data_IF_208262746249
#
_entry.id   IF_208262746249
#
_cell.length_a   1.000
_cell.length_b   1.000
_cell.length_c   1.000
_cell.angle_alpha   90.00
_cell.angle_beta   90.00
_cell.angle_gamma   90.00
#
_symmetry.space_group_name_H-M   'P 1'
#
loop_
_entity.id
_entity.type
_entity.pdbx_description
1 polymer ?
#
# COMPACT_ATOMS: atom_id res chain seq x y z
N UNK A 1 -25.71 -8.15 -3.74
CA UNK A 1 -25.08 -6.78 -4.17
C UNK A 1 -24.00 -7.39 -5.17
N UNK A 2 -24.14 -6.43 -6.20
CA UNK A 2 -22.80 -6.78 -7.22
C UNK A 2 -21.60 -6.67 -6.94
N UNK A 3 -20.97 -7.82 -7.03
CA UNK A 3 -19.20 -7.90 -7.36
C UNK A 3 -18.81 -6.57 -8.25
N UNK A 4 -17.70 -6.29 -8.00
CA UNK A 4 -17.15 -5.00 -8.65
C UNK A 4 -16.39 -5.51 -9.39
N UNK A 5 -16.36 -5.00 -10.38
CA UNK A 5 -15.92 -5.48 -12.13
C UNK A 5 -14.40 -5.49 -11.76
N UNK A 6 -13.38 -6.41 -11.81
CA UNK A 6 -11.92 -6.22 -11.98
C UNK A 6 -11.48 -5.84 -12.59
N UNK A 7 -10.75 -4.72 -12.98
CA UNK A 7 -9.71 -4.36 -13.70
C UNK A 7 -9.46 -5.68 -14.80
N UNK A 8 -9.44 -4.91 -16.19
CA UNK A 8 -8.70 -5.54 -17.51
C UNK A 8 -6.89 -5.60 -17.08
N UNK A 9 -6.61 -6.54 -17.45
CA UNK A 9 -4.72 -6.64 -17.31
C UNK A 9 -4.47 -6.89 -16.22
N UNK A 10 -4.75 -7.40 -15.35
CA UNK A 10 -3.89 -7.87 -14.04
C UNK A 10 -3.84 -8.82 -14.47
N UNK A 11 -2.41 -9.21 -13.46
CA UNK A 11 -1.51 -10.82 -13.24
C UNK A 11 -2.22 -11.47 -11.99
N UNK A 12 -1.09 -12.39 -12.00
CA UNK A 12 -1.77 -13.09 -10.95
C UNK A 12 -2.25 -13.28 -9.67
N UNK A 13 -0.94 -12.35 -9.72
CA UNK A 13 -0.81 -11.21 -7.66
C UNK A 13 -1.68 -10.46 -7.79
N UNK A 14 -1.86 -9.52 -8.82
CA UNK A 14 -2.93 -8.30 -8.66
C UNK A 14 -4.43 -9.01 -8.66
N UNK A 15 -4.88 -10.08 -9.35
CA UNK A 15 -6.07 -10.75 -9.56
C UNK A 15 -6.35 -11.11 -7.88
N UNK A 16 -5.68 -12.11 -7.23
CA UNK A 16 -5.26 -12.54 -5.78
C UNK A 16 -5.71 -11.23 -4.81
N UNK A 17 -5.28 -10.32 -4.80
CA UNK A 17 -5.41 -9.51 -3.95
C UNK A 17 -6.64 -8.50 -4.14
N UNK A 18 -6.97 -8.59 -6.03
CA UNK A 18 -8.26 -8.14 -5.72
C UNK A 18 -9.76 -8.53 -5.10
N UNK A 19 -9.37 -10.03 -5.61
CA UNK A 19 -10.58 -10.83 -4.63
C UNK A 19 -10.51 -11.24 -3.28
N UNK A 20 -9.26 -11.38 -2.91
CA UNK A 20 -8.78 -10.98 -1.23
C UNK A 20 -9.61 -9.72 -0.17
N UNK A 21 -9.55 -8.46 -1.04
CA UNK A 21 -10.08 -7.59 -0.47
C UNK A 21 -11.00 -7.31 -0.95
N UNK A 22 -11.62 -7.19 -1.84
CA UNK A 22 -13.19 -7.65 -2.14
C UNK A 22 -14.21 -8.51 -1.75
N UNK A 23 -13.55 -9.74 -1.15
CA UNK A 23 -13.81 -10.65 -0.57
C UNK A 23 -14.55 -10.44 1.26
N UNK A 24 -13.50 -9.63 1.89
CA UNK A 24 -13.62 -9.04 3.11
C UNK A 24 -14.23 -7.91 3.40
N UNK A 25 -13.95 -7.07 2.82
CA UNK A 25 -14.01 -4.88 2.50
C UNK A 25 -15.52 -5.08 1.63
N UNK A 26 -16.60 -3.99 1.56
CA UNK A 26 -17.17 -3.27 0.54
C UNK A 26 -16.33 -2.15 0.27
N UNK A 27 -16.00 -2.16 -0.69
CA UNK A 27 -15.29 -0.59 -0.67
C UNK A 27 -16.55 0.65 -2.08
N UNK A 28 -16.05 1.64 -1.32
CA UNK A 28 -16.60 2.78 -2.22
C UNK A 28 -16.16 2.79 -4.11
N UNK A 29 -16.26 3.52 -5.26
CA UNK A 29 -15.79 3.66 -6.09
C UNK A 29 -14.04 4.07 -6.07
N UNK A 30 -14.10 5.45 -5.48
CA UNK A 30 -12.83 5.61 -5.00
C UNK A 30 -11.47 4.67 -4.55
N UNK A 31 -12.26 4.18 -3.67
CA UNK A 31 -11.83 3.13 -3.36
C UNK A 31 -11.27 1.36 -3.96
N UNK A 32 -12.09 1.36 -4.92
CA UNK A 32 -12.36 0.59 -5.74
C UNK A 32 -11.11 0.54 -7.12
N UNK A 33 -10.81 2.38 -7.50
CA UNK A 33 -9.87 2.60 -8.44
C UNK A 33 -8.61 2.77 -7.36
N UNK A 34 -8.65 3.25 -6.30
CA UNK A 34 -6.99 2.75 -5.25
C UNK A 34 -6.76 1.42 -5.55
N UNK A 35 -7.86 0.94 -5.18
CA UNK A 35 -7.30 -1.07 -4.77
C UNK A 35 -6.89 -1.52 -6.52
N UNK A 36 -7.32 -0.70 -7.64
CA UNK A 36 -7.29 -0.85 -8.80
C UNK A 36 -5.42 -0.62 -9.67
N UNK A 37 -5.28 0.49 -8.81
CA UNK A 37 -3.83 0.83 -9.12
C UNK A 37 -2.94 -0.26 -8.15
N UNK A 38 -3.53 -0.40 -7.22
CA UNK A 38 -2.41 -1.32 -6.14
C UNK A 38 -2.08 -2.50 -6.78
N UNK A 39 -3.13 -3.41 -7.24
CA UNK A 39 -3.06 -4.49 -7.78
C UNK A 39 -2.15 -4.40 -8.88
N UNK A 40 -2.39 -3.40 -9.99
CA UNK A 40 -1.47 -3.18 -11.55
C UNK A 40 0.14 -2.74 -10.64
N UNK A 41 0.49 -2.39 -9.89
CA UNK A 41 1.72 -1.56 -9.10
C UNK A 41 2.26 -3.00 -8.67
N UNK A 42 1.39 -4.04 -8.45
CA UNK A 42 2.31 -5.23 -7.74
C UNK A 42 2.28 -5.81 -8.36
N UNK A 43 1.56 -6.13 -9.66
CA UNK A 43 2.01 -7.01 -10.59
C UNK A 43 3.53 -6.78 -11.88
N UNK A 44 3.47 -5.16 -11.61
CA UNK A 44 4.58 -4.71 -12.31
C UNK A 44 5.78 -5.20 -11.75
N UNK A 45 5.54 -4.84 -10.20
CA UNK A 45 6.84 -5.34 -8.83
C UNK A 45 7.62 -6.65 -9.21
N UNK A 46 6.47 -7.59 -9.42
CA UNK A 46 6.52 -9.28 -9.61
C UNK A 46 7.12 -9.59 -10.86
N UNK A 47 6.88 -8.74 -11.93
CA UNK A 47 7.51 -8.85 -13.31
C UNK A 47 8.60 -8.27 -12.86
N UNK A 48 9.07 -7.13 -12.54
CA UNK A 48 10.59 -6.56 -12.09
C UNK A 48 11.35 -7.55 -11.08
N UNK A 49 10.68 -7.92 -10.24
CA UNK A 49 11.45 -9.17 -9.78
C UNK A 49 12.06 -10.49 -10.50
N UNK A 50 10.74 -11.09 -11.17
CA UNK A 50 11.38 -11.98 -12.06
C UNK A 50 12.36 -11.59 -13.11
N UNK A 51 12.67 -10.79 -13.61
CA UNK A 51 13.52 -9.83 -14.34
C UNK A 51 14.62 -9.70 -13.47
N UNK A 52 14.62 -9.34 -12.42
CA UNK A 52 15.82 -9.23 -11.89
C UNK A 52 16.36 -10.70 -11.15
N UNK A 53 15.44 -11.47 -11.12
CA UNK A 53 16.16 -13.06 -10.67
C UNK A 53 16.66 -13.94 -11.71
N UNK A 54 16.20 -12.94 -13.10
CA UNK A 54 16.74 -14.09 -13.96
C UNK A 54 17.63 -13.45 -14.29
N UNK A 55 18.04 -12.01 -14.71
CA UNK A 55 18.88 -11.38 -15.27
C UNK A 55 20.32 -11.14 -13.72
N UNK A 56 21.36 -10.44 -14.93
CA UNK A 56 22.41 -10.18 -13.97
C UNK A 56 22.40 -8.60 -12.91
N UNK A 57 22.96 -9.14 -11.82
CA UNK A 57 22.82 -7.75 -10.80
C UNK A 57 23.57 -6.96 -11.46
N UNK A 58 24.56 -6.75 -12.16
CA UNK A 58 25.72 -5.80 -12.91
C UNK A 58 25.77 -6.31 -14.19
N UNK A 59 25.50 -4.67 -14.91
CA UNK A 59 25.66 -5.24 -16.14
C UNK A 59 26.25 -3.51 -16.60
N UNK A 60 27.04 -3.73 -17.76
CA UNK A 60 27.79 -3.09 -18.69
C UNK A 60 26.96 -1.47 -19.30
N UNK A 61 27.55 -0.61 -17.98
CA UNK A 61 26.98 0.83 -18.66
C UNK A 61 27.31 1.56 -20.14
N UNK A 62 26.89 2.41 -20.70
CA UNK A 62 27.33 3.40 -22.03
C UNK A 62 28.98 3.05 -22.46
N UNK A 63 29.62 2.92 -21.53
CA UNK A 63 30.99 3.60 -21.24
C UNK A 63 31.56 1.86 -21.22
N UNK A 64 31.08 1.13 -20.62
CA UNK A 64 31.95 -0.38 -20.13
C UNK A 64 32.34 -0.28 -19.23
N UNK A 65 31.59 0.26 -18.18
CA UNK A 65 31.57 0.26 -16.94
C UNK A 65 30.57 -0.70 -16.16
N UNK A 66 31.47 -1.26 -15.20
CA UNK A 66 30.37 -2.53 -14.21
C UNK A 66 29.55 -1.58 -13.53
N UNK A 67 27.74 -1.77 -13.71
CA UNK A 67 26.72 -0.73 -12.89
C UNK A 67 25.71 -1.80 -12.84
N UNK A 68 25.21 -1.39 -11.27
CA UNK A 68 23.89 -2.24 -10.83
C UNK A 68 23.08 -2.11 -11.91
N UNK A 69 22.58 -3.24 -12.15
CA UNK A 69 21.01 -3.10 -12.86
C UNK A 69 19.56 -2.12 -12.45
N UNK A 70 19.54 -1.43 -13.26
CA UNK A 70 18.59 -0.37 -13.19
C UNK A 70 17.40 -0.89 -12.33
N UNK A 71 17.03 -2.09 -13.00
CA UNK A 71 15.92 -3.00 -12.23
C UNK A 71 15.31 -2.41 -10.64
N UNK A 72 16.95 -2.67 -10.09
CA UNK A 72 17.01 -2.62 -8.59
C UNK A 72 16.56 -1.13 -8.77
N UNK A 73 16.49 -0.36 -8.85
CA UNK A 73 16.22 1.07 -8.80
C UNK A 73 14.52 1.28 -8.88
N UNK A 74 14.16 1.14 -9.98
CA UNK A 74 12.75 0.69 -10.31
C UNK A 74 12.01 -0.46 -9.53
N UNK A 75 12.37 -1.38 -8.79
CA UNK A 75 11.73 -2.49 -7.80
C UNK A 75 11.98 -1.29 -6.74
N UNK A 76 12.49 -0.62 -6.07
CA UNK A 76 12.72 0.25 -4.82
C UNK A 76 11.97 1.21 -5.42
N UNK A 77 11.27 2.05 -6.39
CA UNK A 77 10.46 2.74 -6.56
C UNK A 77 8.86 2.52 -6.80
N UNK A 78 8.93 1.10 -6.96
CA UNK A 78 7.46 0.53 -7.24
C UNK A 78 6.98 0.27 -5.49
N UNK A 79 8.09 -0.54 -4.69
CA UNK A 79 7.94 -0.87 -3.46
C UNK A 79 6.98 0.85 -2.45
N UNK A 80 7.83 2.01 -2.96
CA UNK A 80 7.24 2.88 -2.13
C UNK A 80 5.58 3.10 -3.10
N UNK A 81 5.55 3.19 -4.36
CA UNK A 81 4.58 3.79 -4.26
C UNK A 81 3.56 2.52 -4.02
N UNK A 82 3.63 1.38 -3.58
CA UNK A 82 2.65 0.06 -3.53
C UNK A 82 2.61 0.43 -1.98
N UNK A 83 3.41 1.20 -1.28
CA UNK A 83 3.57 1.15 0.09
C UNK A 83 2.43 2.45 0.40
N UNK A 84 2.52 3.18 -0.27
CA UNK A 84 1.36 4.77 -0.16
C UNK A 84 0.54 4.17 -0.38
N UNK A 85 0.53 3.70 -1.80
CA UNK A 85 -1.08 3.08 -2.31
C UNK A 85 -1.82 2.51 -1.08
N UNK A 86 -1.53 1.59 -0.77
CA UNK A 86 -1.65 0.86 0.63
C UNK A 86 -1.93 1.55 1.81
N UNK A 87 -1.20 2.31 1.95
CA UNK A 87 -1.68 3.06 2.90
C UNK A 87 -2.91 4.15 2.80
N UNK A 88 -3.00 4.67 2.08
CA UNK A 88 -4.06 5.32 1.28
C UNK A 88 -5.47 4.82 1.39
N UNK A 89 -5.50 3.20 0.90
CA UNK A 89 -6.39 2.41 1.05
C UNK A 89 -7.41 2.59 2.56
N UNK A 90 -5.76 2.78 3.46
CA UNK A 90 -6.46 2.57 5.02
C UNK A 90 -7.74 1.92 5.78
N UNK A 91 -7.48 0.61 4.46
CA UNK A 91 -8.10 -1.00 5.16
C UNK A 91 -8.42 -0.82 6.69
N UNK A 92 -9.22 -1.32 7.42
CA UNK A 92 -9.45 -1.43 8.95
C UNK A 92 -9.02 -3.23 9.20
N UNK A 93 -8.40 -2.48 10.38
CA UNK A 93 -7.76 -4.10 11.28
C UNK A 93 -8.89 -4.78 11.25
N UNK A 94 -8.13 -5.72 11.99
CA UNK A 94 -9.19 -6.94 12.29
C UNK A 94 -10.03 -6.48 13.41
N UNK A 95 -11.48 -6.52 13.74
CA UNK A 95 -12.05 -6.14 14.87
C UNK A 95 -12.54 -4.20 14.51
N UNK A 96 -11.83 -3.81 13.63
CA UNK A 96 -12.11 -2.28 13.77
C UNK A 96 -13.08 -2.10 12.47
N UNK A 97 -14.21 -1.16 13.27
CA UNK A 97 -15.20 -0.72 12.21
C UNK A 97 -14.84 0.37 11.10
N UNK A 98 -13.41 0.87 11.18
CA UNK A 98 -13.28 2.00 10.44
C UNK A 98 -11.42 2.03 9.98
N UNK A 99 -11.13 2.05 9.14
CA UNK A 99 -9.76 1.92 8.94
C UNK A 99 -8.71 3.11 8.67
N UNK A 100 -7.66 3.53 9.26
CA UNK A 100 -7.14 4.88 9.43
C UNK A 100 -5.85 4.92 8.34
N UNK A 101 -5.25 5.78 7.57
CA UNK A 101 -4.35 5.84 7.12
C UNK A 101 -3.21 6.02 8.35
N UNK A 102 -2.14 6.12 8.56
CA UNK A 102 -0.94 6.51 9.49
C UNK A 102 -0.76 7.95 9.65
N UNK A 103 -1.58 8.66 8.82
CA UNK A 103 -1.98 10.24 9.06
C UNK A 103 -2.27 10.59 10.14
N UNK A 104 -3.97 9.78 9.95
CA UNK A 104 -5.40 9.37 10.90
C UNK A 104 -5.23 8.65 11.98
N UNK A 105 -4.16 7.78 11.91
CA UNK A 105 -3.93 7.19 13.56
C UNK A 105 -3.06 8.08 14.43
N UNK A 106 -2.18 8.70 13.92
CA UNK A 106 -1.29 9.41 14.54
C UNK A 106 -1.99 10.79 15.37
N UNK A 107 -3.10 11.53 14.08
CA UNK A 107 -3.86 12.39 14.98
C UNK A 107 -4.78 12.19 15.92
N UNK A 108 -5.58 10.84 15.65
CA UNK A 108 -6.53 10.17 16.67
C UNK A 108 -5.59 9.67 17.88
N UNK A 109 -4.12 9.14 17.86
CA UNK A 109 -3.80 9.20 19.25
C UNK A 109 -3.28 10.80 19.56
N UNK A 110 -2.70 11.08 18.84
CA UNK A 110 -2.47 12.43 19.43
C UNK A 110 -3.34 13.55 20.07
N UNK A 111 -4.45 13.15 19.99
CA UNK A 111 -6.24 14.07 20.03
C UNK A 111 -6.42 12.84 21.53
N UNK A 112 -6.32 11.31 21.40
CA UNK A 112 -6.64 11.01 22.81
C UNK A 112 -5.90 11.34 24.18
N UNK A 113 -4.55 11.16 23.79
CA UNK A 113 -3.65 12.10 24.84
C UNK A 113 -3.73 13.50 25.20
N UNK A 114 -4.45 14.28 23.98
CA UNK A 114 -4.59 15.90 24.75
C UNK A 114 -5.58 15.61 25.67
N UNK A 115 -6.78 14.86 25.31
CA UNK A 115 -8.09 14.78 25.77
C UNK A 115 -8.15 14.15 27.37
N UNK A 116 -6.96 13.43 27.39
CA UNK A 116 -6.73 13.24 28.74
C UNK A 116 -5.56 13.28 29.44
N UNK A 117 -5.03 14.47 29.20
CA UNK A 117 -3.84 15.40 29.59
C UNK A 117 -4.80 16.30 30.68
N UNK A 118 -5.66 17.33 29.56
CA UNK A 118 -7.08 17.83 29.88
C UNK A 118 -7.80 17.61 31.53
N UNK A 119 -8.23 15.93 30.98
CA UNK A 119 -8.93 15.51 31.82
C UNK A 119 -8.57 15.49 33.36
N UNK A 120 -7.24 14.93 33.36
CA UNK A 120 -6.30 15.00 34.48
C UNK A 120 -5.89 16.35 35.10
N UNK A 121 -5.85 17.50 34.76
CA UNK A 121 -5.33 18.69 34.68
C UNK A 121 -6.55 18.51 35.65
N UNK A 122 -8.08 18.75 34.96
CA UNK A 122 -9.11 19.33 35.41
C UNK A 122 -9.46 18.49 36.83
N UNK A 123 -9.39 17.37 37.47
CA UNK A 123 -9.10 16.47 37.99
C UNK A 123 -8.58 16.99 39.63
N UNK A 124 -7.17 17.24 38.88
CA UNK A 124 -6.13 18.05 40.39
C UNK A 124 -6.58 19.34 40.47
N UNK A 125 -7.37 19.90 40.23
CA UNK A 125 -8.31 21.35 40.67
C UNK A 125 -9.64 21.50 41.33
N UNK A 126 -9.46 20.39 42.10
CA UNK A 126 -11.05 19.83 42.69
C UNK A 126 -10.95 19.64 44.22
#
# INVERSE_FOLDING_TARGET
MATPTQPEGLGDAGRALWDEINATYELAPDELALLGQTCRTLDELESIGAALAAGPAVVEGSMGQPKASALFAEARAHRLVLAKLLDQLALPADGEDVGKTPAQERASKAASVRWDLERRRRGQAS
#
